data_IF_346925571876
#
_entry.id   IF_346925571876
#
_cell.length_a   1.000
_cell.length_b   1.000
_cell.length_c   1.000
_cell.angle_alpha   90.00
_cell.angle_beta   90.00
_cell.angle_gamma   90.00
#
_symmetry.space_group_name_H-M   'P 1'
#
loop_
_entity.id
_entity.type
_entity.pdbx_description
1 polymer ?
#
# COMPACT_ATOMS: atom_id res chain seq x y z
N UNK A 1 -20.60 1.72 19.05
CA UNK A 1 -19.59 1.50 18.14
C UNK A 1 -19.60 1.71 16.48
N UNK A 2 -20.70 0.61 16.33
CA UNK A 2 -20.92 0.71 14.77
C UNK A 2 -21.43 1.96 14.12
N UNK A 3 -22.43 2.72 14.95
CA UNK A 3 -22.86 3.77 14.03
C UNK A 3 -21.37 4.71 14.07
N UNK A 4 -20.54 4.64 15.44
CA UNK A 4 -19.33 5.78 14.95
C UNK A 4 -18.60 5.04 13.76
N UNK A 5 -18.68 4.12 13.99
CA UNK A 5 -17.26 3.63 12.51
C UNK A 5 -18.21 3.93 11.11
N UNK A 6 -19.82 3.69 11.05
CA UNK A 6 -20.13 3.94 9.70
C UNK A 6 -20.25 5.62 9.47
N UNK A 7 -20.68 6.68 10.41
CA UNK A 7 -20.36 7.82 10.43
C UNK A 7 -18.61 8.16 9.93
N UNK A 8 -17.76 7.52 10.22
CA UNK A 8 -16.52 7.86 9.71
C UNK A 8 -16.34 7.52 8.80
N UNK A 9 -16.94 5.96 8.03
CA UNK A 9 -16.66 5.53 6.67
C UNK A 9 -17.92 6.34 5.22
N UNK A 10 -18.70 7.20 5.96
CA UNK A 10 -19.68 8.34 5.27
C UNK A 10 -18.52 9.43 5.10
N UNK A 11 -17.92 9.79 6.27
CA UNK A 11 -17.29 11.11 6.39
C UNK A 11 -15.58 11.19 5.54
N UNK A 12 -14.95 9.69 5.59
CA UNK A 12 -14.06 9.63 4.55
C UNK A 12 -14.88 9.38 3.03
N UNK A 13 -16.01 8.31 2.77
CA UNK A 13 -16.77 8.54 1.54
C UNK A 13 -17.19 10.05 1.16
N UNK A 14 -17.32 10.71 1.77
CA UNK A 14 -17.89 12.13 0.95
C UNK A 14 -16.36 13.21 0.81
N UNK A 15 -15.46 13.03 1.54
CA UNK A 15 -14.00 13.52 1.31
C UNK A 15 -13.19 12.89 0.23
N UNK A 16 -13.94 11.62 -0.26
CA UNK A 16 -12.99 11.01 -1.36
C UNK A 16 -12.01 11.68 -2.37
N UNK A 17 -11.38 10.78 -2.68
CA UNK A 17 -10.79 11.76 -4.01
C UNK A 17 -10.20 13.25 -3.84
N UNK A 18 -10.96 14.02 -2.83
CA UNK A 18 -10.53 15.80 -2.47
C UNK A 18 -9.16 15.99 -2.45
N UNK A 19 -8.50 16.59 -3.63
CA UNK A 19 -7.16 17.07 -2.99
C UNK A 19 -6.83 17.75 -1.95
N UNK A 20 -6.10 17.27 -0.82
CA UNK A 20 -5.36 17.97 0.07
C UNK A 20 -4.43 19.28 -0.09
N UNK A 21 -3.83 19.68 -1.15
CA UNK A 21 -2.79 20.26 -1.93
C UNK A 21 -3.67 21.64 -2.55
N UNK A 22 -5.01 21.77 -2.90
CA UNK A 22 -5.49 22.02 -3.36
C UNK A 22 -5.74 23.79 -2.85
N UNK A 23 -5.58 25.28 -3.51
CA UNK A 23 -5.61 26.48 -2.93
C UNK A 23 -6.98 26.48 -2.00
N UNK A 24 -7.99 25.53 -2.53
CA UNK A 24 -9.71 25.85 -1.97
C UNK A 24 -9.63 24.63 -1.00
N UNK A 25 -8.53 23.69 -0.37
CA UNK A 25 -8.94 23.04 0.40
C UNK A 25 -9.87 23.26 1.49
N UNK A 26 -10.29 24.65 2.41
CA UNK A 26 -11.06 25.03 3.49
C UNK A 26 -12.24 25.18 2.76
N UNK A 27 -12.65 25.03 1.54
CA UNK A 27 -14.61 25.32 0.68
C UNK A 27 -14.66 23.47 0.57
N UNK A 28 -14.01 22.97 -0.03
CA UNK A 28 -13.93 21.27 -0.37
C UNK A 28 -14.17 20.41 0.95
N UNK A 29 -13.24 20.55 1.89
CA UNK A 29 -13.06 19.09 2.77
C UNK A 29 -13.61 19.97 4.22
N UNK A 30 -14.64 19.18 4.37
CA UNK A 30 -15.53 19.58 5.29
C UNK A 30 -15.88 18.22 6.35
N UNK A 31 -16.60 18.49 7.55
CA UNK A 31 -17.17 17.52 8.83
C UNK A 31 -18.84 17.20 7.82
N UNK A 32 -19.10 15.99 7.63
CA UNK A 32 -20.52 15.96 7.16
C UNK A 32 -21.48 16.35 9.11
N UNK A 33 -22.91 16.53 8.60
CA UNK A 33 -23.71 16.96 9.46
C UNK A 33 -23.87 15.55 10.25
N UNK A 34 -23.97 14.74 9.90
CA UNK A 34 -24.02 13.62 10.81
C UNK A 34 -22.93 12.75 11.36
N UNK A 35 -21.72 13.35 10.98
CA UNK A 35 -20.05 12.82 11.69
C UNK A 35 -20.26 14.18 12.42
N UNK A 36 -20.44 15.34 12.76
CA UNK A 36 -20.83 16.60 13.84
C UNK A 36 -21.50 16.12 15.12
N UNK A 37 -22.87 15.09 14.96
CA UNK A 37 -24.06 15.03 15.24
C UNK A 37 -23.75 14.12 16.30
N UNK A 38 -22.89 12.80 15.52
CA UNK A 38 -21.89 11.91 16.02
C UNK A 38 -20.78 11.81 17.43
N UNK A 39 -20.03 13.02 16.78
CA UNK A 39 -19.25 13.93 17.53
C UNK A 39 -19.83 13.95 19.11
N UNK A 40 -21.08 14.77 19.05
CA UNK A 40 -21.72 15.16 20.12
C UNK A 40 -21.25 14.32 21.04
N UNK A 41 -21.93 12.77 20.58
CA UNK A 41 -22.03 11.65 21.50
C UNK A 41 -20.46 11.04 22.44
N UNK A 42 -19.52 11.78 21.71
CA UNK A 42 -18.39 10.93 21.70
C UNK A 42 -17.90 12.20 23.11
N UNK A 43 -18.44 12.46 24.01
CA UNK A 43 -17.71 12.47 25.72
C UNK A 43 -18.68 11.25 26.30
N UNK A 44 -19.70 10.62 25.97
CA UNK A 44 -20.28 9.53 26.60
C UNK A 44 -19.09 7.94 26.19
N UNK A 45 -18.44 7.70 25.09
CA UNK A 45 -17.40 6.66 25.01
C UNK A 45 -16.74 6.58 25.86
N UNK A 46 -16.26 5.48 26.42
CA UNK A 46 -14.77 5.42 27.15
C UNK A 46 -13.38 5.58 26.26
N UNK A 47 -12.57 5.04 27.41
CA UNK A 47 -11.06 5.32 26.46
C UNK A 47 -10.77 4.08 25.50
N UNK A 48 -11.14 2.72 26.12
CA UNK A 48 -10.79 1.62 24.93
C UNK A 48 -11.52 1.83 23.70
N UNK A 49 -13.06 2.38 24.03
CA UNK A 49 -13.59 2.19 22.90
C UNK A 49 -13.37 3.45 21.45
N UNK A 50 -12.78 4.60 22.73
CA UNK A 50 -12.26 5.55 21.85
C UNK A 50 -10.99 5.47 21.09
N UNK A 51 -9.96 4.51 21.62
CA UNK A 51 -9.05 3.86 20.87
C UNK A 51 -9.19 3.25 19.95
N UNK A 52 -9.79 2.72 19.78
CA UNK A 52 -10.53 1.74 18.70
C UNK A 52 -10.98 2.38 17.57
N UNK A 53 -11.48 3.58 18.05
CA UNK A 53 -12.44 4.29 16.95
C UNK A 53 -11.20 5.32 16.69
N UNK A 54 -10.27 5.30 16.98
CA UNK A 54 -9.10 6.11 16.44
C UNK A 54 -7.94 5.40 15.15
N UNK A 55 -7.90 3.97 16.07
CA UNK A 55 -6.95 3.02 15.23
C UNK A 55 -8.05 2.78 13.57
N UNK A 56 -9.49 2.75 14.01
CA UNK A 56 -10.09 2.29 12.65
C UNK A 56 -10.03 3.56 12.04
N UNK A 57 -10.21 4.69 12.07
CA UNK A 57 -10.40 6.25 11.24
C UNK A 57 -8.44 6.24 10.65
N UNK A 58 -7.92 5.84 11.77
CA UNK A 58 -6.64 6.06 11.22
C UNK A 58 -6.36 5.47 10.03
N UNK A 59 -6.74 3.73 10.18
CA UNK A 59 -6.56 2.34 9.31
C UNK A 59 -7.19 3.08 7.81
N UNK A 60 -8.70 3.43 7.86
CA UNK A 60 -8.99 3.73 6.49
C UNK A 60 -8.70 4.94 6.01
N UNK A 61 -8.39 5.83 7.07
CA UNK A 61 -7.81 7.58 6.08
C UNK A 61 -6.79 6.83 5.13
N UNK A 62 -5.40 5.73 5.56
CA UNK A 62 -4.32 5.38 5.23
C UNK A 62 -4.48 4.45 3.92
N UNK A 63 -6.24 3.63 4.10
CA UNK A 63 -6.54 3.41 2.88
C UNK A 63 -6.48 4.13 1.66
N UNK A 64 -7.59 5.13 2.15
CA UNK A 64 -7.56 5.90 1.07
C UNK A 64 -6.55 6.78 0.58
N UNK A 65 -5.58 7.12 1.18
CA UNK A 65 -4.52 7.70 0.66
C UNK A 65 -3.75 6.60 -0.32
N UNK A 66 -3.65 5.07 -0.03
CA UNK A 66 -2.89 4.84 -1.04
C UNK A 66 -3.67 3.98 -2.23
N UNK A 67 -5.11 4.28 -1.65
CA UNK A 67 -6.30 4.12 -3.05
C UNK A 67 -5.44 5.27 -3.91
N UNK A 68 -5.80 6.38 -3.45
CA UNK A 68 -5.51 7.70 -4.45
C UNK A 68 -4.25 7.45 -5.23
N UNK A 69 -3.08 7.39 -4.48
CA UNK A 69 -2.24 6.93 -4.98
C UNK A 69 -1.23 5.77 -4.57
N UNK A 70 -0.97 5.15 -5.30
CA UNK A 70 -0.25 3.65 -4.85
C UNK A 70 1.00 3.56 -4.38
N UNK A 71 1.76 4.62 -4.84
CA UNK A 71 2.84 5.02 -4.42
C UNK A 71 3.31 5.69 -3.15
N UNK A 72 2.56 6.18 -2.81
CA UNK A 72 2.27 6.38 -1.21
C UNK A 72 2.81 5.63 -0.53
N UNK A 73 4.33 5.32 0.65
CA UNK A 73 4.56 4.40 1.62
C UNK A 73 4.51 5.66 2.78
N UNK A 74 4.28 4.35 3.96
CA UNK A 74 3.76 5.04 5.45
C UNK A 74 4.66 3.59 6.32
N UNK A 75 5.64 4.52 6.67
CA UNK A 75 6.25 3.14 7.68
C UNK A 75 5.92 3.33 8.80
N UNK A 76 5.70 2.88 10.07
CA UNK A 76 5.29 2.47 10.96
C UNK A 76 5.58 3.80 12.12
N UNK A 77 6.43 4.76 11.68
CA UNK A 77 6.56 6.57 11.93
C UNK A 77 5.66 7.09 11.36
N UNK A 78 5.35 7.20 10.60
CA UNK A 78 4.23 8.07 9.82
C UNK A 78 2.97 7.51 10.26
N UNK A 79 3.07 5.99 10.17
CA UNK A 79 1.33 5.61 10.95
C UNK A 79 1.19 6.02 11.88
N UNK A 80 2.08 5.91 13.06
CA UNK A 80 1.84 6.49 14.95
C UNK A 80 1.34 8.16 14.66
N UNK A 81 2.31 8.60 13.92
CA UNK A 81 2.18 10.18 13.56
C UNK A 81 0.39 10.75 12.80
N UNK A 82 0.38 9.59 11.81
CA UNK A 82 -1.16 10.02 11.74
C UNK A 82 -2.26 9.33 12.78
N UNK A 83 -2.05 8.41 13.49
CA UNK A 83 -2.96 8.11 14.47
C UNK A 83 -2.97 9.34 16.02
N UNK A 84 -1.88 9.95 15.94
CA UNK A 84 -1.46 11.05 16.81
C UNK A 84 -2.70 12.32 16.25
N UNK A 85 -2.53 12.38 15.11
CA UNK A 85 -3.46 13.73 14.30
C UNK A 85 -4.68 12.90 15.01
N UNK A 86 -5.50 11.95 14.25
CA UNK A 86 -6.49 11.54 14.83
C UNK A 86 -6.82 11.26 16.09
N UNK A 87 -6.07 11.22 16.68
CA UNK A 87 -6.45 11.72 18.71
C UNK A 87 -6.17 12.69 18.89
N UNK A 88 -5.88 13.43 18.41
CA UNK A 88 -5.85 14.91 19.26
C UNK A 88 -6.91 15.93 18.29
N UNK A 89 -7.62 15.17 17.27
CA UNK A 89 -8.80 15.18 16.46
C UNK A 89 -9.60 15.14 17.49
N UNK A 90 -10.01 13.97 18.21
CA UNK A 90 -10.70 13.15 19.12
C UNK A 90 -10.77 13.85 20.36
N UNK A 91 -9.80 14.76 20.88
CA UNK A 91 -9.48 15.72 22.19
C UNK A 91 -10.10 16.84 21.93
N UNK A 92 -9.88 17.55 20.30
CA UNK A 92 -10.49 18.74 19.94
C UNK A 92 -11.89 18.84 20.28
N UNK A 93 -12.89 17.56 19.78
CA UNK A 93 -14.10 17.42 19.99
C UNK A 93 -14.70 17.31 21.47
N UNK A 94 -14.04 16.41 22.08
CA UNK A 94 -14.76 16.16 23.50
C UNK A 94 -13.72 17.91 24.18
N UNK A 95 -13.23 18.39 24.34
CA UNK A 95 -12.91 19.72 24.62
C UNK A 95 -14.14 20.67 24.64
N UNK A 96 -14.76 20.78 22.70
CA UNK A 96 -15.07 21.97 22.38
C UNK A 96 -14.83 23.54 22.97
N UNK A 97 -13.52 23.72 22.86
CA UNK A 97 -12.98 25.12 23.13
C UNK A 97 -12.81 25.95 21.85
N UNK A 98 -13.12 25.35 20.84
CA UNK A 98 -13.08 26.16 19.24
C UNK A 98 -14.01 25.89 18.41
N UNK A 99 -14.91 26.73 17.80
CA UNK A 99 -15.78 26.12 16.34
C UNK A 99 -15.21 25.34 15.49
N UNK A 100 -16.45 24.28 15.29
CA UNK A 100 -16.09 23.21 14.31
C UNK A 100 -15.09 23.18 13.07
N UNK A 101 -15.54 24.55 12.49
CA UNK A 101 -14.79 24.82 11.82
C UNK A 101 -13.34 25.43 11.38
N UNK A 102 -12.93 25.91 13.15
CA UNK A 102 -11.47 25.91 13.38
C UNK A 102 -10.81 24.33 13.86
N UNK A 103 -11.47 23.74 13.93
CA UNK A 103 -11.59 22.16 13.87
C UNK A 103 -10.72 21.52 12.89
N UNK A 104 -11.96 21.49 12.10
CA UNK A 104 -11.86 21.08 10.53
C UNK A 104 -10.66 21.75 9.75
N UNK A 105 -10.31 22.59 9.76
CA UNK A 105 -9.17 23.57 9.22
C UNK A 105 -7.97 23.22 9.78
N UNK A 106 -7.78 23.34 11.17
CA UNK A 106 -6.96 22.55 12.08
C UNK A 106 -6.70 20.98 11.46
N UNK A 107 -7.18 20.36 11.32
CA UNK A 107 -7.20 18.99 11.20
C UNK A 107 -6.46 18.82 9.61
N UNK A 108 -7.15 19.36 8.61
CA UNK A 108 -6.77 19.01 7.61
C UNK A 108 -5.76 19.23 7.27
N UNK A 109 -4.93 20.94 7.71
CA UNK A 109 -3.57 21.53 7.63
C UNK A 109 -2.52 20.13 8.10
N UNK A 110 -3.13 19.46 9.37
CA UNK A 110 -2.11 18.65 10.19
C UNK A 110 -2.10 17.43 8.87
N UNK A 111 -3.17 16.77 8.12
CA UNK A 111 -3.05 15.60 7.00
C UNK A 111 -2.14 16.14 5.87
N UNK A 112 -2.64 17.71 5.67
CA UNK A 112 -1.38 18.33 4.43
C UNK A 112 0.20 18.27 4.48
N UNK A 113 0.21 18.38 5.90
CA UNK A 113 1.56 18.80 6.75
C UNK A 113 2.68 17.28 6.78
N UNK A 114 1.65 16.67 6.95
CA UNK A 114 2.03 14.89 7.47
C UNK A 114 1.89 14.28 6.10
N UNK A 115 1.37 14.50 4.86
CA UNK A 115 1.72 13.92 3.86
C UNK A 115 2.82 14.58 2.90
N UNK A 116 3.20 16.03 3.08
CA UNK A 116 4.21 16.57 2.44
C UNK A 116 5.10 16.20 3.51
N UNK A 117 5.55 15.64 4.84
CA UNK A 117 6.51 15.25 5.58
C UNK A 117 6.92 13.30 4.58
N UNK A 118 5.76 13.23 4.82
CA UNK A 118 5.86 11.20 4.73
C UNK A 118 6.07 11.07 2.96
N UNK A 119 5.51 12.10 2.49
CA UNK A 119 5.64 11.77 0.52
C UNK A 119 5.58 12.66 0.15
N UNK A 120 6.87 13.99 0.49
CA UNK A 120 7.09 15.10 0.03
C UNK A 120 6.63 14.87 -1.75
N UNK A 121 6.53 14.25 -2.49
CA UNK A 121 6.50 14.00 -3.95
C UNK A 121 4.71 14.69 -3.99
N UNK A 122 4.27 13.95 -3.22
CA UNK A 122 2.46 14.03 -3.65
C UNK A 122 2.08 15.83 -4.00
N UNK A 123 3.12 16.64 -2.97
CA UNK A 123 2.66 18.33 -3.42
C UNK A 123 2.90 18.72 -4.78
N UNK A 124 4.35 18.35 -4.87
CA UNK A 124 4.31 18.29 -6.61
C UNK A 124 3.56 17.85 -7.57
N UNK A 125 3.23 16.69 -7.24
CA UNK A 125 2.31 15.93 -8.36
C UNK A 125 0.36 16.68 -8.35
N UNK A 126 0.04 17.41 -6.86
CA UNK A 126 -1.25 17.36 -6.78
C UNK A 126 -1.14 19.04 -6.69
N UNK A 127 -0.06 19.75 -6.45
CA UNK A 127 -0.62 21.26 -6.41
C UNK A 127 -1.24 21.93 -7.41
N UNK A 128 -0.93 21.26 -8.61
CA UNK A 128 -1.62 21.98 -10.14
C UNK A 128 -2.77 21.26 -10.03
N UNK A 129 -3.84 20.28 -9.46
CA UNK A 129 -4.51 19.84 -9.29
C UNK A 129 -5.39 19.92 -9.31
N UNK A 130 -7.02 20.04 -10.16
CA UNK A 130 -8.33 19.94 -9.63
C UNK A 130 -8.83 19.59 -8.51
N UNK A 131 -9.64 20.11 -7.59
CA UNK A 131 -10.15 19.91 -6.35
C UNK A 131 -10.51 18.31 -6.22
N UNK A 132 -10.41 17.42 -7.14
CA UNK A 132 -10.87 15.95 -7.33
C UNK A 132 -9.64 15.62 -8.33
N UNK A 133 -8.69 14.70 -7.60
CA UNK A 133 -8.23 13.74 -7.55
C UNK A 133 -8.49 12.57 -8.90
N UNK A 134 -8.18 12.22 -9.62
CA UNK A 134 -8.21 11.50 -10.56
C UNK A 134 -7.01 10.07 -10.02
N UNK A 135 -7.22 9.02 -9.58
CA UNK A 135 -6.20 8.14 -8.51
C UNK A 135 -5.51 7.58 -9.58
N UNK A 136 -4.39 7.28 -9.20
CA UNK A 136 -3.12 6.35 -9.71
C UNK A 136 -3.75 4.71 -9.91
N UNK A 137 -3.84 4.18 -10.49
CA UNK A 137 -4.65 3.09 -10.78
C UNK A 137 -3.99 1.90 -9.69
N UNK A 138 -4.98 1.59 -8.87
CA UNK A 138 -4.83 0.58 -8.31
C UNK A 138 -6.13 -0.13 -8.18
N UNK A 139 -5.41 -1.77 -8.75
CA UNK A 139 -6.62 -2.86 -9.38
C UNK A 139 -6.13 -3.89 -8.92
N UNK A 140 -7.56 -5.13 -8.65
CA UNK A 140 -7.03 -6.73 -8.51
C UNK A 140 -7.25 -7.00 -9.90
N UNK A 141 -6.16 -8.00 -9.94
CA UNK A 141 -6.13 -8.57 -11.44
C UNK A 141 -6.33 -10.23 -11.00
N UNK A 142 -7.06 -10.60 -12.31
CA UNK A 142 -7.31 -12.00 -12.27
C UNK A 142 -6.46 -12.79 -12.04
N UNK A 143 -6.47 -14.11 -11.20
CA UNK A 143 -5.45 -15.19 -11.28
C UNK A 143 -4.57 -15.23 -12.86
N UNK A 144 -5.61 -15.54 -13.71
CA UNK A 144 -5.29 -16.04 -15.18
C UNK A 144 -4.74 -15.02 -15.99
N UNK A 145 -4.35 -13.88 -15.63
CA UNK A 145 -4.08 -12.62 -16.27
C UNK A 145 -3.05 -12.62 -15.90
N UNK A 146 -2.51 -12.63 -14.06
CA UNK A 146 -1.38 -12.70 -13.41
C UNK A 146 -0.32 -13.97 -14.09
N UNK A 147 -1.13 -15.24 -14.28
CA UNK A 147 -0.02 -16.32 -14.65
C UNK A 147 0.56 -16.41 -16.11
N UNK A 148 -0.42 -15.53 -16.97
CA UNK A 148 0.14 -14.98 -18.46
C UNK A 148 1.17 -13.95 -18.79
N UNK A 149 1.06 -12.87 -17.91
CA UNK A 149 1.73 -11.96 -17.35
C UNK A 149 3.11 -12.38 -17.23
N UNK A 150 3.12 -13.13 -15.68
CA UNK A 150 4.26 -13.53 -15.26
C UNK A 150 4.41 -14.74 -15.73
N UNK A 151 4.15 -14.97 -16.96
CA UNK A 151 4.73 -16.47 -17.52
C UNK A 151 5.34 -17.73 -16.69
N UNK A 152 3.82 -18.05 -15.64
CA UNK A 152 4.50 -18.73 -14.88
C UNK A 152 3.53 -19.88 -15.35
N UNK A 153 4.68 -20.74 -14.80
CA UNK A 153 4.06 -22.62 -15.06
C UNK A 153 3.52 -23.14 -13.39
N UNK A 154 2.19 -23.15 -13.29
CA UNK A 154 1.85 -23.92 -11.79
C UNK A 154 2.60 -25.17 -11.72
N UNK A 155 2.53 -26.12 -12.92
CA UNK A 155 2.90 -27.92 -12.64
C UNK A 155 4.93 -27.62 -12.12
N UNK A 156 5.48 -26.51 -12.39
CA UNK A 156 7.50 -26.20 -11.63
C UNK A 156 7.28 -25.73 -11.15
N UNK A 157 6.37 -25.21 -10.06
CA UNK A 157 6.58 -24.60 -9.17
C UNK A 157 6.74 -24.92 -7.61
N UNK A 158 7.70 -23.91 -7.80
CA UNK A 158 8.33 -24.71 -6.03
C UNK A 158 7.71 -23.86 -4.88
N UNK A 159 7.32 -24.39 -4.05
CA UNK A 159 6.74 -24.19 -2.46
C UNK A 159 7.85 -24.03 -2.17
N UNK A 160 7.40 -23.28 -0.47
CA UNK A 160 6.50 -22.08 -0.12
C UNK A 160 6.11 -21.13 -1.35
N UNK A 161 5.46 -20.70 -1.45
CA UNK A 161 4.93 -19.49 -2.46
C UNK A 161 4.69 -18.32 -1.83
N UNK A 162 5.14 -16.86 -1.66
CA UNK A 162 4.80 -16.07 -2.04
C UNK A 162 4.45 -14.59 -3.02
N UNK A 163 3.37 -14.15 -2.94
CA UNK A 163 2.81 -13.21 -3.96
C UNK A 163 3.09 -11.72 -3.17
N UNK A 164 4.04 -11.32 -3.85
CA UNK A 164 3.95 -9.75 -3.22
C UNK A 164 2.76 -8.49 -3.90
N UNK A 165 2.23 -8.11 -3.22
CA UNK A 165 1.39 -6.97 -3.78
C UNK A 165 0.08 -7.86 -4.47
N UNK A 166 -0.41 -9.24 -3.21
CA UNK A 166 -1.42 -10.00 -3.60
C UNK A 166 -2.80 -9.23 -3.82
N UNK A 167 -2.83 -8.00 -3.76
CA UNK A 167 -4.14 -7.49 -3.48
C UNK A 167 -4.81 -8.01 -1.89
N UNK A 168 -6.26 -7.20 -2.49
CA UNK A 168 -7.15 -7.56 -1.22
C UNK A 168 -7.70 -8.91 -1.08
N UNK A 169 -8.07 -9.31 -1.71
CA UNK A 169 -8.45 -11.05 -2.20
C UNK A 169 -7.45 -11.77 -2.35
N UNK A 170 -6.38 -11.15 -2.70
CA UNK A 170 -5.37 -12.47 -2.68
C UNK A 170 -5.31 -13.42 -4.12
N UNK A 171 -6.57 -13.22 -5.40
CA UNK A 171 -6.52 -13.97 -5.77
C UNK A 171 -5.57 -15.51 -6.60
N UNK A 172 -4.87 -14.69 -6.70
CA UNK A 172 -3.41 -16.17 -7.24
C UNK A 172 -3.37 -17.06 -6.18
N UNK A 173 -3.08 -16.30 -4.76
CA UNK A 173 -3.21 -17.20 -4.01
C UNK A 173 -3.79 -17.98 -3.31
N UNK A 174 -5.29 -17.27 -3.81
CA UNK A 174 -6.17 -18.60 -3.54
C UNK A 174 -6.48 -19.60 -4.82
N UNK A 175 -6.20 -19.14 -5.79
CA UNK A 175 -6.11 -20.15 -7.01
C UNK A 175 -5.25 -21.53 -6.60
N UNK A 176 -3.34 -20.82 -6.26
CA UNK A 176 -2.48 -22.10 -6.42
C UNK A 176 -3.42 -22.64 -4.70
N UNK A 177 -3.30 -22.35 -3.92
CA UNK A 177 -3.93 -23.44 -3.10
C UNK A 177 -4.85 -24.42 -2.88
N UNK A 178 -5.97 -24.17 -4.00
CA UNK A 178 -6.99 -24.69 -4.67
C UNK A 178 -5.91 -25.88 -6.00
N UNK A 179 -5.21 -25.27 -6.22
CA UNK A 179 -4.04 -26.46 -6.97
C UNK A 179 -3.45 -27.18 -5.56
N UNK A 180 -3.42 -27.47 -4.60
CA UNK A 180 -2.56 -27.84 -3.68
C UNK A 180 -1.24 -27.30 -3.14
N UNK A 181 -1.02 -25.80 -3.51
CA UNK A 181 0.49 -25.41 -3.50
C UNK A 181 0.36 -24.34 -2.10
N UNK A 182 1.60 -24.43 -1.45
CA UNK A 182 1.29 -23.91 -0.36
C UNK A 182 1.68 -22.70 -0.67
N UNK A 183 1.14 -21.55 -1.06
CA UNK A 183 1.24 -19.94 -1.02
C UNK A 183 0.42 -19.18 -0.02
N UNK A 184 0.98 -17.97 0.08
CA UNK A 184 0.77 -16.80 0.96
C UNK A 184 0.87 -15.75 0.07
N UNK A 185 0.16 -14.80 0.74
CA UNK A 185 0.24 -13.34 -0.03
C UNK A 185 0.35 -12.17 0.99
N UNK A 186 1.09 -11.12 0.76
CA UNK A 186 1.27 -9.68 1.00
C UNK A 186 0.81 -8.84 0.09
N UNK A 187 -0.13 -7.97 1.31
CA UNK A 187 -0.57 -6.73 0.79
C UNK A 187 -1.06 -5.65 1.92
N UNK A 188 -0.80 -5.01 1.87
CA UNK A 188 -1.20 -3.68 2.76
C UNK A 188 -2.75 -3.35 3.21
N UNK A 189 -3.65 -4.05 2.02
CA UNK A 189 -4.77 -4.28 2.80
C UNK A 189 -5.50 -5.52 2.71
N UNK A 190 -4.83 -6.19 2.47
CA UNK A 190 -4.88 -7.67 2.41
C UNK A 190 -6.41 -8.32 3.80
N UNK A 191 -7.19 -8.77 3.53
CA UNK A 191 -8.22 -9.00 3.67
C UNK A 191 -7.71 -10.05 5.11
N UNK A 192 -8.94 -10.27 6.30
CA UNK A 192 -8.33 -11.67 7.49
C UNK A 192 -7.94 -12.80 6.68
N UNK A 193 -7.40 -13.43 6.37
CA UNK A 193 -7.35 -14.86 6.22
C UNK A 193 -6.03 -15.74 6.37
N UNK A 194 -6.17 -16.56 6.69
CA UNK A 194 -4.63 -17.55 7.15
C UNK A 194 -3.68 -17.18 6.76
N UNK A 195 -4.50 -17.48 4.99
CA UNK A 195 -2.45 -17.29 4.47
C UNK A 195 -2.56 -16.20 3.37
N UNK A 196 -2.86 -14.81 4.10
CA UNK A 196 -3.00 -13.64 3.51
C UNK A 196 -2.04 -12.49 4.71
N UNK A 197 -1.47 -12.05 4.42
CA UNK A 197 -0.51 -11.10 5.01
C UNK A 197 -0.47 -9.26 4.67
N UNK A 198 -1.68 -8.93 5.73
CA UNK A 198 -1.81 -7.66 6.22
C UNK A 198 -0.52 -6.73 6.48
N UNK A 199 0.18 -6.75 5.76
CA UNK A 199 1.69 -5.88 5.92
C UNK A 199 2.16 -4.92 4.91
N UNK A 200 3.18 -3.98 5.05
CA UNK A 200 3.51 -3.51 3.76
C UNK A 200 4.83 -4.28 3.41
N UNK A 201 4.89 -4.89 2.22
CA UNK A 201 5.74 -5.61 1.77
C UNK A 201 7.33 -5.04 1.82
N UNK A 202 7.05 -3.78 1.63
CA UNK A 202 9.01 -3.40 2.18
C UNK A 202 9.29 -3.45 3.48
N UNK A 203 8.67 -3.51 4.42
CA UNK A 203 8.63 -3.67 5.94
C UNK A 203 8.62 -5.56 5.89
N UNK A 204 8.11 -6.32 5.43
CA UNK A 204 7.99 -7.76 5.42
C UNK A 204 9.65 -8.47 5.87
N UNK A 205 9.76 -9.37 6.70
CA UNK A 205 10.99 -10.17 6.95
C UNK A 205 10.99 -11.28 6.12
N UNK A 206 11.30 -11.33 4.94
CA UNK A 206 11.26 -12.51 4.12
C UNK A 206 12.34 -14.19 4.42
N UNK A 207 13.36 -13.40 5.58
CA UNK A 207 14.07 -14.68 5.60
C UNK A 207 14.90 -15.46 4.55
N UNK A 208 15.88 -16.16 5.11
CA UNK A 208 16.83 -16.83 4.41
C UNK A 208 16.57 -18.15 3.24
N UNK A 209 16.63 -18.89 2.32
CA UNK A 209 16.18 -19.77 2.01
C UNK A 209 15.16 -20.41 2.43
N UNK A 210 13.89 -19.42 2.07
CA UNK A 210 12.63 -19.37 2.73
C UNK A 210 12.04 -20.20 1.65
N UNK A 211 12.02 -19.34 0.32
CA UNK A 211 10.81 -19.17 -0.78
C UNK A 211 11.16 -20.11 -1.83
N UNK A 212 10.14 -20.91 -2.62
CA UNK A 212 10.36 -21.67 -3.22
C UNK A 212 10.19 -20.65 -4.66
N UNK A 213 9.09 -20.06 -4.79
CA UNK A 213 8.33 -19.36 -5.67
C UNK A 213 8.48 -17.64 -5.20
N UNK A 214 8.51 -16.67 -5.12
CA UNK A 214 8.20 -15.39 -4.87
C UNK A 214 7.42 -14.63 -6.70
N UNK A 215 6.36 -14.34 -6.27
CA UNK A 215 5.74 -13.39 -7.31
C UNK A 215 5.53 -12.28 -7.35
N UNK A 216 5.57 -10.97 -8.11
CA UNK A 216 5.05 -9.76 -7.66
C UNK A 216 5.03 -9.16 -9.09
N UNK A 217 3.37 -8.94 -9.24
CA UNK A 217 2.87 -8.56 -10.66
C UNK A 217 2.46 -6.95 -10.09
N UNK A 218 3.53 -6.02 -10.35
CA UNK A 218 3.75 -4.78 -10.74
C UNK A 218 3.77 -4.37 -9.24
N UNK A 219 3.13 -4.51 -8.06
CA UNK A 219 3.76 -4.32 -6.74
C UNK A 219 5.57 -3.86 -6.77
N UNK A 220 6.22 -4.59 -6.82
CA UNK A 220 7.69 -4.66 -6.52
C UNK A 220 8.32 -3.54 -7.37
N UNK A 221 7.97 -3.73 -8.78
CA UNK A 221 8.97 -3.41 -9.65
C UNK A 221 8.17 -1.89 -9.88
N UNK A 222 6.88 -1.45 -9.80
CA UNK A 222 6.42 0.11 -10.23
C UNK A 222 6.76 0.83 -9.47
N UNK A 223 6.71 -0.02 -7.51
CA UNK A 223 7.39 0.64 -6.83
C UNK A 223 9.12 0.98 -7.00
N UNK A 224 10.19 0.20 -7.29
CA UNK A 224 11.66 0.29 -7.64
C UNK A 224 11.71 1.06 -8.50
N UNK A 225 10.88 1.02 -9.86
CA UNK A 225 11.22 2.42 -10.73
C UNK A 225 10.67 3.68 -10.15
N UNK A 226 9.49 3.80 -9.40
CA UNK A 226 8.95 5.21 -9.01
C UNK A 226 10.39 5.87 -8.08
N UNK A 227 10.67 5.08 -7.41
CA UNK A 227 11.96 5.35 -6.29
C UNK A 227 13.29 5.63 -6.84
N UNK A 228 13.47 4.87 -8.21
CA UNK A 228 14.29 4.86 -9.57
C UNK A 228 14.87 6.61 -9.57
N UNK A 229 13.84 6.50 -10.73
CA UNK A 229 13.66 7.40 -11.54
C UNK A 229 13.26 9.32 -10.55
N UNK A 230 13.25 8.90 -9.45
CA UNK A 230 13.03 10.80 -9.13
C UNK A 230 14.03 11.29 -7.88
N UNK A 231 14.13 12.46 -8.39
CA UNK A 231 15.52 13.58 -7.77
C UNK A 231 15.40 12.79 -5.82
N UNK A 232 14.11 12.64 -5.51
CA UNK A 232 13.88 12.61 -4.06
C UNK A 232 13.67 11.33 -3.36
N UNK A 233 14.12 10.20 -4.51
CA UNK A 233 13.64 8.59 -4.60
C UNK A 233 14.66 8.16 -3.81
N UNK A 234 14.32 7.24 -2.64
CA UNK A 234 15.61 6.39 -1.99
C UNK A 234 15.75 4.94 -2.92
N UNK A 235 16.24 4.91 -4.17
CA UNK A 235 16.27 3.95 -4.64
C UNK A 235 17.50 2.51 -3.87
N UNK A 236 18.13 3.59 -3.29
CA UNK A 236 19.37 2.41 -2.45
C UNK A 236 18.52 1.52 -1.54
N UNK A 237 17.57 1.94 -0.70
CA UNK A 237 17.05 1.26 0.03
C UNK A 237 15.67 -0.21 -0.64
N UNK A 238 15.69 0.31 -1.55
CA UNK A 238 14.80 -0.99 -2.86
C UNK A 238 15.88 -2.23 -3.43
N UNK A 239 16.84 -1.35 -3.34
CA UNK A 239 17.47 -2.41 -4.32
C UNK A 239 18.53 -3.02 -2.97
N UNK A 240 18.72 -2.53 -1.87
CA UNK A 240 18.57 -3.69 -0.73
C UNK A 240 17.33 -4.78 -0.50
N UNK A 241 16.49 -4.27 -0.73
CA UNK A 241 15.03 -5.11 -0.43
C UNK A 241 15.23 -6.01 -1.50
N UNK A 242 15.43 -5.86 -2.61
CA UNK A 242 15.58 -6.90 -3.74
C UNK A 242 16.37 -7.84 -3.38
N UNK A 243 17.55 -7.45 -3.28
CA UNK A 243 18.65 -8.61 -2.89
C UNK A 243 18.15 -9.23 -1.26
N UNK A 244 17.16 -8.80 -0.46
CA UNK A 244 16.67 -9.54 0.32
C UNK A 244 15.61 -10.84 -0.28
N UNK A 245 14.82 -10.20 -1.07
CA UNK A 245 13.88 -10.92 -1.79
C UNK A 245 14.37 -12.26 -2.55
N UNK A 246 15.78 -11.65 -3.46
CA UNK A 246 16.45 -13.03 -3.92
C UNK A 246 17.27 -13.93 -3.00
N UNK A 247 17.96 -13.46 -1.77
CA UNK A 247 18.63 -14.35 -0.87
C UNK A 247 17.54 -15.12 -0.03
N UNK A 248 15.85 -14.47 -0.17
CA UNK A 248 15.10 -15.42 0.65
C UNK A 248 14.97 -16.50 0.07
N UNK A 249 14.95 -16.76 -1.65
CA UNK A 249 14.96 -17.97 -2.42
C UNK A 249 15.24 -19.15 -1.89
N UNK A 250 15.00 -20.43 -2.26
CA UNK A 250 15.66 -21.49 -1.42
C UNK A 250 16.81 -21.63 -3.40
N UNK A 251 17.67 -22.35 -2.76
CA UNK A 251 18.45 -22.70 -4.27
C UNK A 251 17.60 -23.28 -4.93
N UNK A 252 17.76 -23.03 -6.01
CA UNK A 252 16.72 -23.20 -7.58
C UNK A 252 15.59 -22.70 -7.53
N UNK A 253 15.12 -21.78 -6.51
CA UNK A 253 13.96 -20.96 -6.27
C UNK A 253 13.69 -19.69 -7.20
N UNK A 254 12.34 -19.75 -7.56
CA UNK A 254 12.80 -18.17 -8.83
C UNK A 254 11.72 -17.11 -8.11
N UNK A 255 12.19 -15.79 -8.04
CA UNK A 255 11.44 -14.29 -8.35
C UNK A 255 11.00 -14.48 -9.96
N UNK A 256 9.45 -14.20 -9.70
CA UNK A 256 8.81 -13.37 -11.15
C UNK A 256 8.57 -12.46 -10.90
N UNK A 257 8.78 -11.78 -11.88
CA UNK A 257 7.75 -10.53 -12.02
C UNK A 257 8.09 -9.35 -13.04
N UNK A 258 6.52 -8.35 -13.09
CA UNK A 258 6.75 -7.52 -14.48
C UNK A 258 6.61 -6.16 -13.35
N UNK A 259 6.67 -5.14 -14.13
CA UNK A 259 7.92 -5.27 -15.54
C UNK A 259 9.26 -5.69 -15.17
N UNK A 260 10.11 -5.29 -15.81
CA UNK A 260 11.49 -5.68 -15.87
C UNK A 260 12.40 -4.43 -15.21
N UNK A 261 13.63 -4.28 -14.81
CA UNK A 261 13.98 -3.60 -14.19
C UNK A 261 15.86 -3.27 -14.23
N UNK A 262 16.08 -3.23 -16.06
CA UNK A 262 17.22 -3.23 -16.31
C UNK A 262 18.27 -2.83 -15.80
N UNK A 263 17.92 -1.48 -14.70
CA UNK A 263 18.42 -0.73 -14.21
C UNK A 263 19.60 -1.66 -12.71
N UNK A 264 19.34 -2.39 -12.71
CA UNK A 264 19.47 -3.30 -11.48
C UNK A 264 19.71 -4.48 -11.96
N UNK A 265 19.12 -5.37 -12.83
CA UNK A 265 19.15 -6.94 -13.28
C UNK A 265 20.74 -6.65 -13.66
N UNK A 266 21.14 -6.14 -14.46
CA UNK A 266 23.02 -6.26 -15.16
C UNK A 266 23.67 -6.09 -14.30
N UNK A 267 23.55 -6.11 -12.20
CA UNK A 267 24.49 -6.05 -11.71
C UNK A 267 24.36 -7.52 -10.68
N UNK A 268 23.51 -8.48 -11.07
CA UNK A 268 23.27 -9.65 -10.46
C UNK A 268 24.53 -10.65 -10.79
N UNK A 269 25.05 -11.13 -9.83
CA UNK A 269 26.03 -11.91 -9.94
C UNK A 269 25.37 -13.11 -10.73
N UNK A 270 26.16 -13.55 -12.12
CA UNK A 270 25.52 -14.82 -12.89
C UNK A 270 25.73 -16.06 -12.60
N UNK A 271 27.43 -16.28 -11.07
CA UNK A 271 27.51 -17.30 -10.98
C UNK A 271 26.39 -17.59 -10.19
N UNK A 272 25.65 -16.57 -9.15
CA UNK A 272 24.64 -16.91 -8.34
C UNK A 272 23.07 -16.57 -8.88
N UNK A 273 22.91 -16.36 -9.72
CA UNK A 273 21.51 -15.70 -10.30
C UNK A 273 21.29 -15.97 -12.03
N UNK A 274 20.13 -16.38 -12.45
CA UNK A 274 19.88 -16.69 -14.10
C UNK A 274 18.96 -15.66 -13.67
N UNK A 275 18.70 -15.03 -14.81
CA UNK A 275 17.44 -14.45 -15.35
C UNK A 275 17.19 -14.91 -16.61
N UNK A 276 15.78 -14.73 -17.04
CA UNK A 276 14.89 -15.08 -18.30
C UNK A 276 14.26 -13.79 -18.07
N UNK A 277 13.82 -12.78 -19.26
CA UNK A 277 13.20 -12.17 -20.01
C UNK A 277 11.97 -12.49 -20.72
N UNK A 278 10.96 -12.58 -20.69
CA UNK A 278 9.82 -12.46 -21.73
C UNK A 278 8.75 -11.25 -21.95
N UNK A 279 8.82 -10.92 -23.10
CA UNK A 279 7.80 -10.07 -23.68
C UNK A 279 6.31 -10.44 -22.99
N UNK A 280 6.02 -9.65 -22.94
CA UNK A 280 4.45 -9.96 -22.31
C UNK A 280 3.26 -9.11 -23.81
N UNK A 281 2.62 -9.91 -24.24
CA UNK A 281 2.13 -9.19 -25.73
C UNK A 281 2.52 -7.93 -26.59
N UNK A 282 2.37 -7.42 -26.81
CA UNK A 282 2.66 -6.74 -27.16
C UNK A 282 3.20 -5.14 -26.52
N UNK A 283 3.17 -5.29 -25.25
CA UNK A 283 4.22 -4.13 -24.75
C UNK A 283 5.18 -4.07 -24.83
N UNK A 284 5.84 -2.60 -24.51
CA UNK A 284 7.39 -2.38 -24.27
C UNK A 284 7.80 -2.53 -23.21
N UNK A 285 7.38 -3.31 -22.33
CA UNK A 285 7.94 -4.20 -20.81
C UNK A 285 7.69 -5.86 -21.02
N UNK A 286 8.64 -6.15 -20.70
CA UNK A 286 8.78 -7.90 -20.02
C UNK A 286 8.94 -8.14 -18.69
N UNK A 287 8.60 -9.77 -18.74
CA UNK A 287 8.37 -10.19 -17.43
C UNK A 287 9.67 -10.61 -17.07
N UNK A 288 9.98 -11.26 -15.38
CA UNK A 288 11.15 -11.17 -15.43
C UNK A 288 10.83 -12.59 -14.84
N UNK A 289 12.02 -13.54 -15.28
CA UNK A 289 12.01 -15.25 -13.77
C UNK A 289 13.78 -14.66 -13.18
N UNK A 290 13.81 -14.45 -12.18
CA UNK A 290 15.41 -14.31 -11.55
C UNK A 290 15.32 -16.21 -10.98
N UNK A 291 16.15 -16.92 -11.05
CA UNK A 291 16.27 -18.34 -10.55
C UNK A 291 17.57 -18.01 -9.97
N UNK A 292 17.41 -18.69 -8.66
CA UNK A 292 18.86 -18.46 -7.75
C UNK A 292 19.48 -19.82 -7.95
N UNK A 293 20.67 -20.19 -8.26
CA UNK A 293 21.64 -21.16 -8.65
C UNK A 293 22.71 -21.52 -7.26
N UNK A 294 23.01 -21.04 -6.29
CA UNK A 294 23.73 -21.20 -4.95
C UNK A 294 23.26 -20.10 -3.78
#
# INVERSE_FOLDING_TARGET
MNDFQENIDRQIEFNKARNLFCSEINSSLRFIPETILAIEKIKEIDTTSKNLLIDYVTNKAMEEFCRVNQYYSFNEKAKKDLRKIYANLFLSFRKRKNPIDVIAKAHYENLVNWLRETNPFAEKIFLSKDEIIETVACSEYSHTLQIEILQIDINEMKGPVIDIGCGMQGNLVTHLREKGIEAYGIDRFARNDPFLIKSDWFEYEFGKNKWGTIISNLGFSNHFKHHHYRNDGDFIIYAKKYMDILNSLKIGGCFHYAPELDFIEQYLDESKYQITKRSVGRYDFKALKVKRLK
#
